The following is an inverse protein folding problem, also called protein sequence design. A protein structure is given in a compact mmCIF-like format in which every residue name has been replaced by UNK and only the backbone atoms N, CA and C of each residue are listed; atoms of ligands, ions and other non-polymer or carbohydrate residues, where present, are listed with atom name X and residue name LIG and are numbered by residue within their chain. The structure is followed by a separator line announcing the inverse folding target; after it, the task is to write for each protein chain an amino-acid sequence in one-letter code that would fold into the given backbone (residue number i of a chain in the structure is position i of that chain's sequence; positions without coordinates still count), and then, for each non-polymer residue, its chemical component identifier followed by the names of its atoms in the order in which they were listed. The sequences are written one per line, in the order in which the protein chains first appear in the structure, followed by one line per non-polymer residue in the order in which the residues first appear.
data_IF_731830687894
#
_entry.id   IF_731830687894
#
_cell.length_a   1.000
_cell.length_b   1.000
_cell.length_c   1.000
_cell.angle_alpha   90.00
_cell.angle_beta   90.00
_cell.angle_gamma   90.00
#
_symmetry.space_group_name_H-M   'P 1'
#
loop_
_entity.id
_entity.type
_entity.pdbx_description
1 polymer ?
#
# COMPACT_ATOMS: atom_id res chain seq x y z
N UNK A 1 -43.28 21.40 49.83
CA UNK A 1 -42.77 20.62 49.30
C UNK A 1 -41.34 20.54 50.44
N UNK A 2 -41.46 19.27 51.21
CA UNK A 2 -40.22 19.23 52.00
C UNK A 2 -39.17 19.43 51.88
N UNK A 3 -37.69 19.89 52.17
CA UNK A 3 -36.43 20.15 52.16
C UNK A 3 -35.69 19.43 51.43
N UNK A 4 -35.76 18.11 51.74
CA UNK A 4 -35.56 16.92 52.05
C UNK A 4 -35.58 15.95 50.25
N UNK A 5 -36.92 16.41 49.96
CA UNK A 5 -37.54 15.66 48.72
C UNK A 5 -36.65 16.23 47.60
N UNK A 6 -36.11 17.56 47.57
CA UNK A 6 -35.54 18.39 46.60
C UNK A 6 -33.80 18.26 47.16
N UNK A 7 -33.53 17.58 47.84
CA UNK A 7 -32.02 17.05 47.92
C UNK A 7 -32.17 15.91 47.18
N UNK A 8 -32.98 14.89 47.31
CA UNK A 8 -32.83 13.57 46.62
C UNK A 8 -33.14 13.76 45.17
N UNK A 9 -33.79 14.50 44.64
CA UNK A 9 -34.43 14.90 43.42
C UNK A 9 -33.01 15.45 42.21
N UNK A 10 -32.15 16.16 43.17
CA UNK A 10 -30.80 16.92 42.73
C UNK A 10 -29.94 15.93 43.02
N UNK A 11 -29.94 14.64 44.25
CA UNK A 11 -28.74 14.06 44.16
C UNK A 11 -29.18 12.84 42.75
N UNK A 12 -30.22 12.10 42.35
CA UNK A 12 -30.53 11.81 41.41
C UNK A 12 -30.00 12.35 39.92
N UNK A 13 -30.25 13.13 39.95
CA UNK A 13 -29.59 14.05 38.39
C UNK A 13 -28.26 14.11 38.08
N UNK A 14 -27.89 14.80 39.45
CA UNK A 14 -26.09 14.44 39.43
C UNK A 14 -25.28 13.69 39.79
N UNK A 15 -26.12 12.43 39.93
CA UNK A 15 -25.28 11.22 40.83
C UNK A 15 -24.76 10.30 39.10
N UNK A 16 -25.23 10.39 38.13
CA UNK A 16 -24.75 10.10 36.79
C UNK A 16 -23.57 10.78 36.27
N UNK A 17 -23.49 12.45 35.95
CA UNK A 17 -22.41 13.17 35.36
C UNK A 17 -21.39 13.10 36.68
N UNK A 18 -21.80 12.91 37.99
CA UNK A 18 -20.83 13.05 38.83
C UNK A 18 -19.96 11.65 38.84
N UNK A 19 -20.58 11.17 38.51
CA UNK A 19 -20.12 9.19 37.96
C UNK A 19 -19.48 9.13 36.49
N UNK A 20 -19.84 9.70 35.92
CA UNK A 20 -19.37 9.62 34.22
C UNK A 20 -18.04 10.43 34.56
N UNK A 21 -17.93 11.98 35.24
CA UNK A 21 -16.71 12.60 35.65
C UNK A 21 -15.69 11.62 36.39
N UNK A 22 -16.31 11.13 37.65
CA UNK A 22 -15.54 10.33 38.18
C UNK A 22 -14.29 9.40 37.13
N UNK A 23 -15.46 8.64 36.93
CA UNK A 23 -14.79 7.35 36.02
C UNK A 23 -14.01 7.96 34.79
N UNK A 24 -14.05 9.01 34.13
CA UNK A 24 -13.46 9.57 32.68
C UNK A 24 -12.57 9.65 33.74
N UNK A 25 -12.09 10.80 34.59
CA UNK A 25 -11.12 11.39 35.17
C UNK A 25 -10.07 10.03 35.36
N UNK A 26 -10.76 9.22 36.07
CA UNK A 26 -9.79 8.16 37.03
C UNK A 26 -8.74 7.02 35.97
N UNK A 27 -9.74 6.99 34.82
CA UNK A 27 -9.60 5.97 33.79
C UNK A 27 -9.43 6.70 32.77
N UNK A 28 -9.01 7.88 32.54
CA UNK A 28 -8.43 8.37 30.89
C UNK A 28 -6.76 8.26 30.57
N UNK A 29 -6.05 8.00 31.58
CA UNK A 29 -4.75 7.61 31.40
C UNK A 29 -4.51 6.07 30.77
N UNK A 30 -5.66 5.13 31.39
CA UNK A 30 -5.85 3.97 30.67
C UNK A 30 -6.35 3.48 29.52
N UNK A 31 -7.36 4.57 29.47
CA UNK A 31 -8.39 4.56 27.99
C UNK A 31 -7.12 5.42 26.91
N UNK A 32 -6.13 6.48 27.00
CA UNK A 32 -5.18 7.06 26.55
C UNK A 32 -3.74 5.62 25.86
N UNK A 33 -3.63 4.59 26.99
CA UNK A 33 -3.10 3.79 26.72
C UNK A 33 -3.50 2.99 25.75
N UNK A 34 -4.06 2.32 25.87
CA UNK A 34 -5.02 1.38 24.84
C UNK A 34 -5.26 2.07 23.60
N UNK A 35 -5.49 3.46 23.35
CA UNK A 35 -5.57 3.62 22.50
C UNK A 35 -4.17 3.84 21.77
N UNK A 36 -3.14 4.02 22.50
CA UNK A 36 -1.38 4.25 21.89
C UNK A 36 -1.34 2.49 21.87
N UNK A 37 -1.75 1.45 22.37
CA UNK A 37 -1.09 0.48 22.42
C UNK A 37 -1.92 -0.76 21.18
N UNK A 38 -3.39 -0.24 20.41
CA UNK A 38 -4.07 -0.25 19.36
C UNK A 38 -3.52 0.06 17.97
N UNK A 39 -3.30 1.33 18.07
CA UNK A 39 -2.04 2.02 17.31
C UNK A 39 -1.11 1.12 16.70
N UNK A 40 -0.19 1.28 18.17
CA UNK A 40 1.17 0.51 17.64
C UNK A 40 1.14 -1.24 16.82
N UNK A 41 -0.26 -1.77 17.72
CA UNK A 41 -0.30 -3.15 17.11
C UNK A 41 -1.01 -3.18 15.53
N UNK A 42 -1.61 -2.10 15.15
CA UNK A 42 -2.22 -1.94 14.00
C UNK A 42 -0.52 -1.28 12.80
N UNK A 43 -0.04 -0.54 13.33
CA UNK A 43 1.38 -0.10 12.65
C UNK A 43 2.30 -1.85 12.56
N UNK A 44 2.37 -2.63 13.25
CA UNK A 44 3.28 -3.93 13.21
C UNK A 44 2.41 -4.85 12.27
N UNK A 45 1.26 -4.81 12.16
CA UNK A 45 0.46 -6.10 11.70
C UNK A 45 0.42 -5.09 9.71
N UNK A 46 0.32 -3.88 9.68
CA UNK A 46 0.30 -3.24 8.29
C UNK A 46 2.14 -3.67 7.59
N UNK A 47 3.14 -3.04 8.74
CA UNK A 47 4.17 -3.22 8.54
C UNK A 47 4.40 -4.97 7.83
N UNK A 48 4.09 -5.73 9.01
CA UNK A 48 4.16 -7.05 8.16
C UNK A 48 3.66 -7.97 7.43
N UNK A 49 2.06 -7.64 7.15
CA UNK A 49 1.50 -7.74 6.05
C UNK A 49 2.08 -7.05 4.35
N UNK A 50 2.49 -5.92 4.49
CA UNK A 50 3.39 -5.39 3.29
C UNK A 50 4.11 -6.12 2.68
N UNK A 51 5.17 -6.46 4.27
CA UNK A 51 6.39 -7.11 3.58
C UNK A 51 5.93 -8.72 3.53
N UNK A 52 5.32 -9.35 3.68
CA UNK A 52 4.75 -10.45 3.81
C UNK A 52 4.16 -10.64 2.23
N UNK A 53 3.26 -9.76 1.70
CA UNK A 53 2.42 -9.62 0.46
C UNK A 53 3.56 -9.61 -0.52
N UNK A 54 5.26 -8.51 -0.43
CA UNK A 54 5.84 -8.68 -1.54
C UNK A 54 6.58 -10.21 -1.20
N UNK A 55 6.73 -10.59 -0.24
CA UNK A 55 7.41 -12.20 -0.79
C UNK A 55 6.37 -12.91 -1.27
N UNK A 56 5.61 -13.02 -0.78
CA UNK A 56 4.67 -14.13 -1.81
C UNK A 56 4.37 -13.30 -3.29
N UNK A 57 4.27 -11.97 -3.30
CA UNK A 57 4.61 -12.20 -5.00
C UNK A 57 5.95 -12.20 -5.29
N UNK A 58 6.90 -12.20 -5.09
CA UNK A 58 8.22 -12.12 -5.35
C UNK A 58 8.23 -13.82 -5.53
N UNK A 59 7.65 -14.60 -4.64
CA UNK A 59 8.34 -16.18 -4.68
C UNK A 59 6.98 -16.83 -5.86
N UNK A 60 5.92 -16.01 -6.51
CA UNK A 60 5.13 -16.92 -7.53
C UNK A 60 5.89 -16.54 -8.63
N UNK A 61 6.91 -15.60 -8.64
CA UNK A 61 7.78 -15.56 -10.32
C UNK A 61 9.19 -15.39 -10.28
N UNK A 62 9.65 -16.84 -9.50
CA UNK A 62 10.86 -17.29 -9.33
C UNK A 62 11.62 -16.96 -10.18
N UNK A 63 11.43 -17.09 -11.50
CA UNK A 63 11.99 -16.98 -13.19
C UNK A 63 12.56 -15.71 -13.18
N UNK A 64 11.92 -14.53 -12.76
CA UNK A 64 12.39 -12.75 -12.89
C UNK A 64 13.40 -12.55 -12.57
N UNK A 65 14.44 -12.67 -13.58
CA UNK A 65 15.48 -11.87 -13.16
C UNK A 65 15.87 -10.77 -11.46
N UNK A 66 16.75 -11.06 -10.69
CA UNK A 66 16.53 -10.01 -9.40
C UNK A 66 17.80 -9.07 -10.21
N UNK A 67 16.83 -7.64 -10.04
CA UNK A 67 17.27 -7.05 -10.48
C UNK A 67 18.31 -6.16 -9.27
N UNK A 68 19.65 -5.42 -9.38
CA UNK A 68 20.34 -4.92 -7.98
C UNK A 68 19.42 -3.41 -8.05
N UNK A 69 19.43 -3.20 -6.39
CA UNK A 69 18.54 -1.98 -6.56
C UNK A 69 20.09 -1.01 -5.86
N UNK A 70 20.02 0.18 -6.53
CA UNK A 70 21.09 1.24 -6.19
C UNK A 70 21.06 1.65 -4.70
N UNK A 71 22.26 1.96 -4.05
CA UNK A 71 22.27 2.20 -2.26
C UNK A 71 21.21 3.75 -2.52
N UNK A 72 21.73 5.00 -3.81
CA UNK A 72 20.68 6.26 -3.69
C UNK A 72 18.98 5.57 -3.37
N UNK A 73 18.57 4.10 -4.17
CA UNK A 73 16.83 3.99 -3.99
C UNK A 73 16.84 3.40 -2.65
N UNK A 74 17.52 2.87 -2.22
CA UNK A 74 17.68 2.15 -0.41
C UNK A 74 17.68 3.92 -0.03
N UNK A 75 18.39 4.38 0.15
CA UNK A 75 18.38 6.10 0.86
C UNK A 75 16.89 6.33 0.39
N UNK A 76 16.36 6.76 -0.74
CA UNK A 76 15.02 6.76 -0.82
C UNK A 76 13.99 6.82 -0.23
N UNK A 77 14.08 5.30 -0.34
CA UNK A 77 13.00 4.20 0.47
C UNK A 77 12.64 4.30 2.07
N UNK A 78 14.10 4.45 2.64
CA UNK A 78 14.37 4.60 4.08
C UNK A 78 13.66 6.13 4.18
N UNK A 79 13.60 7.07 3.37
CA UNK A 79 13.59 8.65 4.03
C UNK A 79 11.77 9.25 3.44
N UNK A 80 11.35 8.17 2.23
CA UNK A 80 10.03 8.56 1.38
C UNK A 80 9.55 7.15 0.79
N UNK A 81 9.14 6.07 1.59
CA UNK A 81 8.38 4.91 1.46
C UNK A 81 7.46 4.99 0.24
N UNK A 82 6.60 5.83 0.60
CA UNK A 82 5.27 6.26 -0.42
C UNK A 82 6.20 6.47 -1.64
N UNK A 83 7.28 7.16 -1.57
CA UNK A 83 7.70 7.80 -3.09
C UNK A 83 7.96 7.37 -4.12
N UNK A 84 9.00 5.77 -2.70
CA UNK A 84 9.74 4.83 -3.88
C UNK A 84 8.45 3.81 -4.43
N UNK A 85 7.97 3.61 -3.64
CA UNK A 85 6.86 2.61 -4.35
C UNK A 85 5.90 3.20 -5.29
N UNK A 86 5.54 4.52 -5.27
CA UNK A 86 4.94 5.36 -6.41
C UNK A 86 6.19 5.39 -7.90
N UNK A 87 6.94 5.35 -7.47
CA UNK A 87 8.26 5.88 -8.39
C UNK A 87 8.53 4.51 -9.28
N UNK A 88 8.64 4.02 -8.28
CA UNK A 88 8.75 2.25 -9.13
C UNK A 88 7.74 1.45 -10.09
N UNK A 89 6.34 1.82 -9.44
CA UNK A 89 5.55 1.68 -9.82
C UNK A 89 5.00 2.43 -11.18
N UNK A 90 5.05 3.66 -11.20
CA UNK A 90 5.35 4.43 -12.25
C UNK A 90 5.80 3.99 -13.81
N UNK A 91 7.35 3.17 -13.17
CA UNK A 91 8.42 2.91 -14.44
C UNK A 91 7.54 1.36 -14.87
N UNK A 92 6.89 0.80 -14.33
CA UNK A 92 6.10 -0.26 -14.65
C UNK A 92 5.13 0.08 -15.75
N UNK A 93 4.20 1.04 -15.33
CA UNK A 93 2.93 1.44 -16.30
C UNK A 93 3.29 2.57 -17.70
N UNK A 94 4.61 2.84 -17.62
CA UNK A 94 5.29 3.49 -18.62
C UNK A 94 5.66 2.50 -19.36
N UNK A 95 6.19 1.53 -18.94
CA UNK A 95 6.39 -0.18 -20.27
C UNK A 95 5.55 -1.00 -20.33
N UNK A 96 4.33 -0.66 -19.60
CA UNK A 96 3.36 -1.47 -19.66
C UNK A 96 2.55 -0.88 -21.12
N UNK A 97 2.40 0.48 -21.26
CA UNK A 97 2.23 1.15 -22.55
C UNK A 97 2.53 1.20 -23.32
N UNK A 98 4.01 1.53 -23.65
CA UNK A 98 5.12 1.07 -24.51
C UNK A 98 4.70 -0.09 -24.87
N UNK A 99 4.61 -1.21 -24.02
CA UNK A 99 4.46 -2.75 -24.89
C UNK A 99 3.15 -2.61 -25.36
N UNK A 100 1.79 -2.30 -24.88
CA UNK A 100 0.65 -2.08 -25.07
C UNK A 100 0.38 -1.58 -26.85
N UNK A 101 1.38 -0.29 -26.59
CA UNK A 101 1.36 0.51 -27.83
C UNK A 101 1.81 -0.33 -28.85
N UNK A 102 3.32 -0.60 -28.48
CA UNK A 102 4.19 -1.18 -29.65
C UNK A 102 2.86 -3.06 -30.38
N UNK A 103 2.38 -3.34 -29.45
CA UNK A 103 1.86 -4.74 -29.84
C UNK A 103 0.33 -4.65 -30.48
N UNK A 104 -0.19 -3.02 -30.41
CA UNK A 104 -1.66 -2.59 -30.60
C UNK A 104 -2.28 -3.60 -29.79
N UNK A 105 -2.19 -3.62 -28.59
CA UNK A 105 -3.14 -3.87 -27.64
C UNK A 105 -3.91 -2.90 -26.91
N UNK A 106 -3.27 -1.63 -27.03
CA UNK A 106 -4.25 -0.50 -26.43
C UNK A 106 -4.67 0.59 -27.66
N UNK A 107 -5.18 1.63 -28.40
CA UNK A 107 -5.41 2.71 -29.23
C UNK A 107 -4.80 3.58 -28.55
N UNK A 108 -4.25 4.24 -29.47
CA UNK A 108 -3.00 5.76 -28.56
C UNK A 108 -3.54 6.61 -28.18
N UNK A 109 -4.94 6.85 -27.75
CA UNK A 109 -5.99 7.87 -27.26
C UNK A 109 -6.24 6.92 -25.90
N UNK A 110 -6.30 5.91 -25.95
CA UNK A 110 -6.11 5.35 -24.12
C UNK A 110 -5.07 5.55 -23.50
N UNK A 111 -3.42 5.89 -24.45
CA UNK A 111 -2.38 6.32 -23.59
C UNK A 111 -2.38 6.82 -21.63
N UNK A 112 -3.66 7.77 -21.31
CA UNK A 112 -3.57 8.08 -20.54
C UNK A 112 -4.24 6.80 -18.82
N UNK A 113 -4.40 5.60 -19.47
CA UNK A 113 -5.19 5.12 -18.87
C UNK A 113 -4.08 3.69 -18.55
N UNK A 114 -3.52 3.55 -17.77
CA UNK A 114 -1.88 2.44 -17.88
C UNK A 114 -3.18 0.92 -17.36
N UNK A 115 -4.01 0.88 -16.94
CA UNK A 115 -4.89 -0.42 -16.56
C UNK A 115 -5.44 -0.46 -17.44
N UNK A 116 -5.81 -0.36 -18.60
CA UNK A 116 -5.76 -0.71 -20.00
C UNK A 116 -5.21 -1.09 -20.50
N UNK A 117 -3.01 -0.75 -20.54
CA UNK A 117 -2.68 -1.68 -21.30
C UNK A 117 -2.37 -2.97 -20.44
N UNK A 118 -2.60 -2.64 -19.15
CA UNK A 118 -2.07 -4.06 -17.96
C UNK A 118 -3.35 -5.09 -18.59
N UNK A 119 -4.51 -4.55 -19.09
CA UNK A 119 -5.45 -5.62 -19.40
C UNK A 119 -5.02 -6.21 -20.70
N UNK A 120 -5.01 -5.21 -21.44
CA UNK A 120 -4.49 -5.79 -23.20
C UNK A 120 -3.74 -6.72 -23.03
N UNK A 121 -2.51 -6.39 -22.38
CA UNK A 121 -1.32 -6.95 -21.97
C UNK A 121 -1.55 -8.62 -21.41
N UNK A 122 -2.33 -8.75 -20.71
CA UNK A 122 -3.07 -10.11 -19.38
C UNK A 122 -3.64 -10.42 -20.87
N UNK A 123 -4.91 -9.94 -21.80
CA UNK A 123 -5.38 -10.48 -22.52
C UNK A 123 -4.76 -11.33 -23.94
N UNK A 124 -3.45 -10.47 -23.98
CA UNK A 124 -2.94 -11.05 -25.15
C UNK A 124 -1.68 -12.28 -25.33
N UNK A 125 -2.16 -12.92 -23.92
CA UNK A 125 -1.21 -14.00 -23.15
C UNK A 125 0.62 -13.68 -23.53
N UNK A 126 0.85 -12.44 -23.88
CA UNK A 126 2.49 -12.19 -24.08
C UNK A 126 3.14 -12.52 -22.52
N UNK A 127 2.60 -12.64 -21.45
CA UNK A 127 2.43 -12.67 -19.92
C UNK A 127 1.99 -14.23 -19.57
N UNK A 128 2.99 -14.86 -18.63
CA UNK A 128 2.90 -15.67 -17.95
C UNK A 128 1.49 -15.34 -16.77
N UNK A 129 0.66 -16.11 -16.52
CA UNK A 129 -0.34 -16.17 -15.45
C UNK A 129 0.16 -15.61 -14.27
N UNK A 130 1.46 -16.20 -13.62
CA UNK A 130 2.23 -15.39 -12.72
C UNK A 130 1.85 -14.20 -12.68
N UNK A 131 3.20 -14.20 -13.96
CA UNK A 131 3.35 -12.64 -13.97
C UNK A 131 2.48 -11.52 -14.13
N UNK A 132 1.35 -11.88 -14.84
CA UNK A 132 -0.25 -11.09 -14.76
C UNK A 132 -0.33 -11.03 -13.41
N UNK A 133 -0.68 -11.66 -12.53
CA UNK A 133 -0.81 -11.70 -10.78
C UNK A 133 0.14 -11.37 -10.03
N UNK A 134 1.05 -11.16 -10.56
CA UNK A 134 2.43 -9.93 -9.60
C UNK A 134 2.09 -8.37 -9.93
N UNK A 135 2.04 -8.15 -11.54
CA UNK A 135 1.26 -6.93 -11.90
C UNK A 135 0.37 -6.83 -11.08
N UNK A 136 -0.48 -7.18 -10.88
CA UNK A 136 -1.96 -6.94 -10.38
C UNK A 136 -1.73 -6.69 -8.68
N UNK A 137 -1.32 -7.47 -8.46
CA UNK A 137 -0.56 -7.93 -6.59
C UNK A 137 0.08 -6.19 -6.40
N UNK A 138 1.19 -6.07 -7.33
CA UNK A 138 2.19 -5.11 -6.97
C UNK A 138 0.92 -3.25 -7.03
N UNK A 139 0.22 -3.65 -8.29
CA UNK A 139 -0.65 -2.53 -8.47
C UNK A 139 -1.97 -2.03 -7.16
N UNK A 140 -1.90 -3.32 -6.47
CA UNK A 140 -2.75 -3.63 -5.09
C UNK A 140 -1.84 -2.94 -4.09
N UNK A 141 -0.88 -3.36 -3.71
CA UNK A 141 0.18 -2.65 -2.65
C UNK A 141 0.38 -1.38 -3.14
N UNK A 142 1.07 -0.76 -4.01
CA UNK A 142 1.05 0.55 -4.73
C UNK A 142 -0.20 1.45 -3.82
N UNK A 143 -1.69 1.19 -4.28
CA UNK A 143 -3.06 1.25 -3.99
C UNK A 143 -3.23 1.78 -2.59
N UNK A 144 -2.60 0.35 -1.87
CA UNK A 144 -2.80 0.71 -0.43
C UNK A 144 -1.47 1.74 0.19
N UNK A 145 -0.43 1.77 -0.18
CA UNK A 145 0.52 2.96 0.32
C UNK A 145 0.49 3.96 -0.10
N UNK A 146 -0.28 4.29 -1.09
CA UNK A 146 -1.12 6.04 -1.41
C UNK A 146 -2.77 6.20 -0.32
N UNK A 147 -3.24 5.09 0.25
CA UNK A 147 -4.51 5.37 0.52
C UNK A 147 -4.77 5.33 2.21
N UNK A 148 -3.41 3.92 2.93
CA UNK A 148 -3.00 4.31 4.09
C UNK A 148 -2.35 5.68 4.66
N UNK A 149 -3.48 6.49 5.37
CA UNK A 149 -2.59 7.86 6.00
C UNK A 149 -1.79 7.17 7.22
N UNK A 150 -1.47 6.22 7.82
CA UNK A 150 -0.65 5.35 8.59
C UNK A 150 0.66 4.83 8.14
N UNK A 151 0.63 4.71 6.55
CA UNK A 151 1.28 3.68 5.84
C UNK A 151 3.11 4.23 6.37
N UNK A 152 3.59 2.91 6.95
CA UNK A 152 4.77 2.94 7.55
C UNK A 152 5.59 2.05 7.12
N UNK A 153 5.60 1.29 5.81
CA UNK A 153 6.23 0.15 5.89
C UNK A 153 7.46 -0.22 6.40
N UNK A 154 8.58 -1.86 6.16
CA UNK A 154 9.78 -1.35 6.66
C UNK A 154 10.60 -1.12 5.35
N UNK A 155 11.39 -0.35 5.40
CA UNK A 155 12.28 0.31 4.55
C UNK A 155 13.11 -1.05 3.88
N UNK A 156 13.04 -2.27 4.39
CA UNK A 156 14.11 -3.67 3.41
C UNK A 156 12.41 -4.41 2.54
N UNK A 157 11.56 -4.04 3.07
CA UNK A 157 10.17 -4.70 2.35
C UNK A 157 10.16 -3.32 1.24
N UNK A 158 10.34 -2.23 1.12
CA UNK A 158 9.79 -1.32 0.27
C UNK A 158 11.17 -1.69 -0.85
N UNK A 159 12.01 -1.87 -0.41
CA UNK A 159 13.32 -1.98 -1.36
C UNK A 159 12.77 -3.23 -2.04
N UNK A 160 12.30 -4.45 -1.51
CA UNK A 160 12.04 -5.72 -2.19
C UNK A 160 10.78 -5.28 -3.36
N UNK A 161 10.32 -4.50 -3.04
CA UNK A 161 8.87 -4.22 -3.98
C UNK A 161 9.63 -3.46 -4.92
N UNK A 162 10.44 -2.31 -4.86
CA UNK A 162 10.79 -1.77 -5.94
C UNK A 162 12.39 -2.79 -6.81
N UNK A 163 12.76 -3.48 -6.22
CA UNK A 163 13.41 -4.69 -7.32
C UNK A 163 12.68 -5.34 -7.33
N UNK A 164 11.35 -5.95 -7.38
CA UNK A 164 10.68 -6.54 -8.03
C UNK A 164 9.60 -5.83 -8.89
N UNK A 165 9.14 -4.84 -8.87
CA UNK A 165 8.94 -3.60 -10.04
C UNK A 165 10.08 -3.35 -11.01
N UNK A 166 10.96 -3.26 -11.01
CA UNK A 166 12.26 -3.10 -11.69
C UNK A 166 12.40 -4.71 -12.50
N UNK A 167 12.21 -5.77 -11.70
CA UNK A 167 11.94 -7.03 -12.27
C UNK A 167 10.87 -7.29 -13.67
N UNK A 168 9.86 -6.98 -13.06
CA UNK A 168 8.34 -6.94 -13.92
C UNK A 168 8.97 -5.78 -15.16
N UNK A 169 9.10 -4.74 -14.84
CA UNK A 169 9.50 -3.82 -15.41
C UNK A 169 10.76 -4.04 -16.84
N UNK A 170 11.70 -4.95 -16.33
CA UNK A 170 12.68 -5.84 -17.48
C UNK A 170 11.79 -6.76 -18.03
N UNK A 171 11.25 -7.52 -17.55
CA UNK A 171 10.45 -7.91 -18.36
C UNK A 171 9.53 -7.80 -19.29
N UNK A 172 8.71 -7.00 -19.17
CA UNK A 172 7.75 -6.47 -20.07
C UNK A 172 8.90 -5.55 -21.27
N UNK A 173 9.92 -4.90 -21.06
CA UNK A 173 10.69 -4.53 -21.71
C UNK A 173 11.60 -5.50 -22.97
N UNK A 174 11.61 -6.91 -22.30
CA UNK A 174 12.40 -8.14 -23.36
C UNK A 174 10.92 -8.15 -24.05
N UNK A 175 9.75 -8.05 -23.88
CA UNK A 175 8.79 -7.94 -24.57
C UNK A 175 8.76 -6.89 -25.68
N UNK A 176 8.81 -5.70 -25.68
CA UNK A 176 8.81 -4.44 -26.38
C UNK A 176 9.43 -4.84 -27.51
N UNK A 177 8.91 -4.23 -28.73
CA UNK A 177 9.93 -4.70 -29.69
C UNK A 177 11.36 -3.37 -30.04
N UNK A 178 12.01 -3.67 -30.08
CA UNK A 178 13.10 -2.54 -30.44
C UNK A 178 12.83 -1.38 -31.02
N UNK A 179 12.98 -0.45 -30.87
CA UNK A 179 12.41 1.20 -31.70
C UNK A 179 11.38 1.91 -31.33
N UNK A 180 10.75 1.16 -30.30
CA UNK A 180 9.42 1.85 -29.80
C UNK A 180 9.38 2.69 -28.43
N UNK A 181 10.38 3.15 -28.48
CA UNK A 181 10.84 4.37 -27.14
C UNK A 181 10.46 5.28 -27.67
N UNK A 182 9.82 6.05 -27.36
CA UNK A 182 8.00 7.24 -27.50
C UNK A 182 8.52 8.00 -26.42
#
# INVERSE_FOLDING_TARGET
MDGLTFIVEIAKAVAWPAAAVLLGSLFRKHLADLSKALTKGKFGSLEFEFARRVADVAASVPDLPSSSVSLTTIGHAAVNPRGAILEAWLAVEEQAITLALSRNLMQPTARRYPLGAIQGIAKSGLLSSNHVLALSELQQLRNRATHDPDFSPDPDAVVSYVQLANDLTNELRKLTPPGSDV
#
